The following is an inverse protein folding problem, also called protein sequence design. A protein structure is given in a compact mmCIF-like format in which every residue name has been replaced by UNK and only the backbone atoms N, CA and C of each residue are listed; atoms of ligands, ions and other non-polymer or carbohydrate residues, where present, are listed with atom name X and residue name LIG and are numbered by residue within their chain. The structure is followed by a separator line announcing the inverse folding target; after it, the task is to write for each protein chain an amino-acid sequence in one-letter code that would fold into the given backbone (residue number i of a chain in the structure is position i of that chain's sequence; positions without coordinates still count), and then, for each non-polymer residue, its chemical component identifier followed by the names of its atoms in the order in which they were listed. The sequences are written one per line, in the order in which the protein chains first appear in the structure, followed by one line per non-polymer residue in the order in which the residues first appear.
data_IF_547071512410
#
_entry.id   IF_547071512410
#
_cell.length_a   1.000
_cell.length_b   1.000
_cell.length_c   1.000
_cell.angle_alpha   90.00
_cell.angle_beta   90.00
_cell.angle_gamma   90.00
#
_symmetry.space_group_name_H-M   'P 1'
#
loop_
_entity.id
_entity.type
_entity.pdbx_description
1 polymer ?
#
# COMPACT_ATOMS: atom_id res chain seq x y z
N UNK A 1 -4.11 -13.19 13.22
CA UNK A 1 -3.71 -13.13 11.78
C UNK A 1 -2.43 -13.34 10.81
N UNK A 2 -1.78 -13.86 11.76
CA UNK A 2 -0.64 -15.41 11.59
C UNK A 2 -1.66 -16.53 11.30
N UNK A 3 -2.09 -17.30 11.62
CA UNK A 3 -3.14 -18.37 11.44
C UNK A 3 -3.54 -18.02 9.76
N UNK A 4 -4.32 -16.82 9.31
CA UNK A 4 -4.96 -16.70 8.44
C UNK A 4 -4.47 -16.86 7.25
N UNK A 5 -2.79 -15.95 7.64
CA UNK A 5 -2.01 -15.37 6.52
C UNK A 5 -0.87 -16.86 6.04
N UNK A 6 -0.53 -17.53 6.91
CA UNK A 6 0.03 -18.85 6.49
C UNK A 6 -0.40 -19.76 5.56
N UNK A 7 -1.93 -19.44 5.37
CA UNK A 7 -2.63 -20.26 4.77
C UNK A 7 -2.26 -19.95 2.71
N UNK A 8 -1.56 -18.91 2.89
CA UNK A 8 -1.22 -18.45 1.46
C UNK A 8 0.39 -17.93 1.35
N UNK A 9 0.76 -17.64 2.52
CA UNK A 9 2.04 -16.86 2.33
C UNK A 9 3.37 -18.28 3.53
N UNK A 10 4.34 -19.08 2.58
CA UNK A 10 5.20 -19.73 3.43
C UNK A 10 6.30 -18.60 3.61
N UNK A 11 7.51 -19.29 4.27
CA UNK A 11 8.59 -19.33 4.39
C UNK A 11 9.57 -18.96 3.04
N UNK A 12 10.28 -17.62 3.01
CA UNK A 12 10.86 -17.51 1.49
C UNK A 12 10.18 -17.02 0.56
N UNK A 13 8.58 -16.47 0.62
CA UNK A 13 7.83 -15.94 -0.40
C UNK A 13 8.20 -15.03 -0.39
N UNK A 14 8.06 -14.32 -1.67
CA UNK A 14 7.81 -12.76 -1.86
C UNK A 14 6.28 -12.20 -1.59
N UNK A 15 6.29 -11.23 -0.88
CA UNK A 15 4.81 -10.82 -0.52
C UNK A 15 5.13 -9.08 -0.52
N UNK A 16 4.27 -7.93 -1.29
CA UNK A 16 3.98 -6.80 -1.49
C UNK A 16 2.89 -6.74 -0.16
N UNK A 17 3.64 -5.13 0.11
CA UNK A 17 2.47 -4.62 0.81
C UNK A 17 2.66 -3.13 0.88
N UNK A 18 1.44 -2.72 -0.19
CA UNK A 18 1.22 -1.47 -0.83
C UNK A 18 0.18 -0.80 0.31
N UNK A 19 0.53 0.12 0.40
CA UNK A 19 0.08 1.25 1.69
C UNK A 19 0.40 0.22 2.65
N UNK A 20 1.89 0.39 3.29
CA UNK A 20 2.30 -0.47 4.27
C UNK A 20 2.02 0.35 5.68
N UNK A 21 1.84 1.55 5.83
CA UNK A 21 1.35 2.75 6.61
C UNK A 21 2.98 2.35 7.88
N UNK A 22 2.06 1.96 8.88
CA UNK A 22 3.35 1.49 9.95
C UNK A 22 3.16 0.42 10.19
N UNK A 23 3.65 -0.42 9.35
CA UNK A 23 4.38 -1.74 8.63
C UNK A 23 3.32 -2.80 9.71
N UNK A 24 2.17 -2.89 10.02
CA UNK A 24 1.48 -3.57 10.77
C UNK A 24 1.20 -4.92 10.30
N UNK A 25 1.32 -5.26 8.67
CA UNK A 25 1.26 -6.36 7.72
C UNK A 25 2.31 -6.52 7.26
N UNK A 26 3.36 -5.96 7.40
CA UNK A 26 5.04 -6.46 7.01
C UNK A 26 5.35 -6.85 8.17
N UNK A 27 5.27 -6.70 9.40
CA UNK A 27 4.86 -7.65 10.87
C UNK A 27 4.95 -8.80 10.53
N UNK A 28 3.63 -9.41 10.26
CA UNK A 28 3.57 -10.95 10.18
C UNK A 28 3.69 -11.37 9.25
N UNK A 29 4.15 -10.79 7.85
CA UNK A 29 4.76 -11.78 7.20
C UNK A 29 6.02 -12.09 7.58
N UNK A 30 7.17 -10.76 7.78
CA UNK A 30 8.52 -11.94 8.27
C UNK A 30 8.22 -12.50 9.29
N UNK A 31 7.56 -12.67 10.43
CA UNK A 31 7.28 -13.74 10.97
C UNK A 31 6.62 -14.95 10.52
N UNK A 32 6.29 -14.74 9.40
CA UNK A 32 6.40 -16.12 8.18
C UNK A 32 7.33 -16.33 7.74
N UNK A 33 8.24 -15.91 7.78
CA UNK A 33 9.53 -15.69 6.86
C UNK A 33 9.79 -15.62 5.47
N UNK A 34 8.86 -14.50 5.42
CA UNK A 34 8.30 -13.99 3.90
C UNK A 34 9.77 -12.89 3.92
N UNK A 35 10.15 -12.79 2.42
CA UNK A 35 10.75 -11.25 1.71
C UNK A 35 9.27 -10.37 1.45
N UNK A 36 9.76 -8.92 1.96
CA UNK A 36 8.45 -8.42 1.69
C UNK A 36 9.19 -7.02 1.00
N UNK A 37 8.30 -6.62 -0.11
CA UNK A 37 8.37 -5.51 -0.66
C UNK A 37 7.35 -4.46 -0.23
N UNK A 38 7.69 -3.42 0.92
CA UNK A 38 6.41 -2.19 1.68
C UNK A 38 7.00 -1.27 0.70
N UNK A 39 5.33 -0.75 0.07
CA UNK A 39 5.16 0.15 -0.69
C UNK A 39 4.69 1.37 0.10
N UNK A 40 5.34 2.65 0.45
CA UNK A 40 4.63 3.69 1.39
C UNK A 40 5.31 4.91 0.52
N UNK A 41 4.13 6.17 0.28
CA UNK A 41 5.01 7.48 0.13
C UNK A 41 4.52 8.08 1.26
N UNK A 42 3.73 8.30 2.43
CA UNK A 42 3.77 9.40 3.07
C UNK A 42 5.22 8.91 4.37
N UNK A 43 5.83 10.12 4.00
CA UNK A 43 6.91 10.74 5.24
C UNK A 43 7.03 10.10 6.48
N UNK A 44 6.09 10.27 6.89
CA UNK A 44 5.80 9.65 8.38
C UNK A 44 5.82 7.94 8.41
N UNK A 45 5.38 7.85 7.81
CA UNK A 45 5.29 6.14 7.66
C UNK A 45 6.11 5.79 7.43
N UNK A 46 7.42 6.14 6.26
CA UNK A 46 8.39 5.70 5.81
C UNK A 46 9.41 5.81 7.04
N UNK A 47 9.71 7.32 7.81
CA UNK A 47 10.54 7.21 8.99
C UNK A 47 10.63 5.81 9.62
N UNK A 48 8.83 5.66 10.20
CA UNK A 48 8.89 4.79 10.87
C UNK A 48 8.93 3.35 10.34
N UNK A 49 9.00 2.76 9.55
CA UNK A 49 9.34 1.89 8.72
C UNK A 49 10.66 1.63 8.44
N UNK A 50 11.37 2.70 8.57
CA UNK A 50 12.99 2.76 8.20
C UNK A 50 13.44 2.09 9.29
N UNK A 51 13.31 2.94 11.03
CA UNK A 51 13.29 2.79 12.13
C UNK A 51 12.95 0.95 12.22
N UNK A 52 12.07 0.67 11.82
CA UNK A 52 11.03 -1.19 12.26
C UNK A 52 12.27 -1.87 11.18
N UNK A 53 12.55 -1.51 10.16
CA UNK A 53 12.51 -2.74 9.22
C UNK A 53 14.04 -1.93 8.65
N UNK A 54 14.36 -0.77 8.76
CA UNK A 54 15.69 -0.72 7.59
C UNK A 54 17.05 -1.46 7.67
N UNK A 55 17.24 -2.29 8.71
CA UNK A 55 18.51 -2.91 8.99
C UNK A 55 17.81 -4.62 8.89
N UNK A 56 16.79 -4.60 7.89
CA UNK A 56 16.13 -6.25 7.71
C UNK A 56 16.62 -6.62 6.35
N UNK A 57 17.32 -7.71 5.96
CA UNK A 57 17.42 -8.38 4.87
C UNK A 57 16.53 -8.69 4.27
N UNK A 58 15.22 -8.76 4.88
CA UNK A 58 13.91 -9.62 4.42
C UNK A 58 12.70 -8.45 3.89
N UNK A 59 13.18 -7.04 3.88
CA UNK A 59 12.10 -5.94 3.49
C UNK A 59 13.08 -5.03 2.48
N UNK A 60 12.20 -4.47 1.93
CA UNK A 60 12.96 -3.54 1.38
C UNK A 60 11.51 -2.38 1.06
N UNK A 61 11.79 -1.35 1.67
CA UNK A 61 10.95 -0.09 1.38
C UNK A 61 11.09 0.84 0.08
N UNK A 62 9.97 0.72 -0.28
CA UNK A 62 9.99 1.75 -1.61
C UNK A 62 9.07 3.00 -1.43
N UNK A 63 9.91 4.10 -1.21
CA UNK A 63 9.14 5.86 -1.11
C UNK A 63 8.26 5.90 -2.63
N UNK A 64 7.58 5.56 -3.31
CA UNK A 64 6.43 5.64 -3.71
C UNK A 64 4.80 5.04 -3.55
N UNK A 65 3.83 5.69 -4.26
CA UNK A 65 2.67 5.46 -3.86
C UNK A 65 2.35 4.72 -5.18
N UNK A 66 1.58 3.59 -5.61
CA UNK A 66 1.12 2.55 -6.73
C UNK A 66 0.09 3.36 -7.11
N UNK A 67 -0.20 2.79 -8.77
CA UNK A 67 -1.24 3.57 -9.41
C UNK A 67 -1.28 2.96 -10.56
N UNK A 68 -1.74 3.30 -11.50
CA UNK A 68 -1.79 2.92 -12.61
C UNK A 68 -1.04 3.85 -14.21
N UNK A 69 0.33 4.66 -13.53
CA UNK A 69 1.27 5.11 -14.39
C UNK A 69 2.06 5.21 -13.01
N UNK A 70 3.60 5.59 -13.46
CA UNK A 70 4.27 6.08 -13.14
C UNK A 70 4.47 7.43 -13.57
N UNK A 71 5.51 8.46 -12.96
CA UNK A 71 5.14 9.89 -12.71
C UNK A 71 5.27 10.43 -10.82
N UNK A 72 4.02 11.46 -10.93
CA UNK A 72 4.01 12.54 -9.84
C UNK A 72 2.88 12.24 -9.61
N UNK A 73 2.09 12.47 -8.31
CA UNK A 73 0.76 12.43 -7.71
C UNK A 73 0.72 13.65 -6.27
N UNK A 74 -0.15 13.65 -6.09
CA UNK A 74 -0.35 14.73 -4.76
C UNK A 74 -0.89 13.54 -4.00
N UNK A 75 -0.42 13.63 -2.96
CA UNK A 75 -0.98 13.29 -1.16
C UNK A 75 -2.01 13.91 -0.50
N UNK A 76 -2.99 13.85 -0.24
CA UNK A 76 -3.65 14.68 0.64
C UNK A 76 -3.12 14.06 2.08
N UNK A 77 -2.54 14.93 3.07
CA UNK A 77 -1.74 13.98 4.58
C UNK A 77 -3.19 14.66 5.56
N UNK A 78 -3.40 13.85 6.44
CA UNK A 78 -3.88 14.26 7.54
C UNK A 78 -2.69 14.23 8.76
N UNK A 79 -2.71 15.36 9.10
CA UNK A 79 -1.33 15.53 9.69
C UNK A 79 -1.31 15.07 11.31
N UNK A 80 -2.81 14.32 11.91
CA UNK A 80 -3.21 13.89 12.79
C UNK A 80 -3.45 12.48 12.83
N UNK A 81 -3.50 11.76 11.56
CA UNK A 81 -3.92 10.52 11.78
C UNK A 81 -3.79 10.20 10.39
N UNK A 82 -2.34 9.45 10.06
CA UNK A 82 -1.64 8.60 9.36
C UNK A 82 -2.69 7.91 8.25
N UNK A 83 -3.49 7.14 9.13
CA UNK A 83 -4.14 5.79 8.60
C UNK A 83 -5.35 6.45 7.54
N UNK A 84 -5.44 7.79 7.31
CA UNK A 84 -6.64 8.07 6.22
C UNK A 84 -5.91 9.40 5.38
N UNK A 85 -4.63 9.17 5.01
CA UNK A 85 -3.51 9.73 4.02
C UNK A 85 -4.15 9.11 2.36
N UNK A 86 -4.88 10.03 1.75
CA UNK A 86 -5.35 9.49 0.67
C UNK A 86 -4.97 10.27 -0.67
N UNK A 87 -4.93 9.34 -1.81
CA UNK A 87 -4.75 10.15 -3.12
C UNK A 87 -5.72 10.21 -3.97
N UNK A 88 -7.05 9.93 -3.57
CA UNK A 88 -8.29 10.15 -3.86
C UNK A 88 -8.92 11.18 -3.58
N UNK A 89 -9.28 12.18 -4.13
CA UNK A 89 -10.27 13.51 -4.39
C UNK A 89 -11.56 12.79 -3.82
N UNK A 90 -11.85 11.93 -4.05
CA UNK A 90 -13.26 11.32 -3.56
C UNK A 90 -13.52 10.73 -2.09
N UNK A 91 -12.34 10.37 -1.62
CA UNK A 91 -12.18 9.60 -0.40
C UNK A 91 -12.09 11.45 0.38
N UNK A 92 -11.36 11.98 -0.20
CA UNK A 92 -11.68 13.13 1.06
C UNK A 92 -12.58 13.97 0.88
N UNK A 93 -13.49 14.47 0.30
CA UNK A 93 -14.65 14.73 0.22
C UNK A 93 -15.71 14.37 0.58
N UNK A 94 -15.88 12.82 0.48
CA UNK A 94 -17.19 11.54 0.63
C UNK A 94 -16.93 10.90 1.68
N UNK A 95 -15.51 10.47 2.07
CA UNK A 95 -15.22 9.52 2.69
C UNK A 95 -16.03 9.33 3.72
N UNK A 96 -15.95 8.93 4.75
CA UNK A 96 -16.56 8.11 6.43
C UNK A 96 -15.87 9.34 7.43
N UNK A 97 -14.66 9.42 6.95
CA UNK A 97 -14.05 10.57 7.84
C UNK A 97 -13.88 11.82 7.59
N UNK A 98 -14.69 12.11 5.79
CA UNK A 98 -14.64 13.52 5.41
C UNK A 98 -15.39 14.90 6.11
N UNK A 99 -16.26 14.56 7.50
CA UNK A 99 -16.80 15.45 7.89
C UNK A 99 -15.64 15.65 9.60
N UNK A 100 -15.32 15.07 10.18
CA UNK A 100 -14.62 15.02 11.30
C UNK A 100 -13.09 15.41 11.42
N UNK A 101 -12.32 14.95 10.21
CA UNK A 101 -10.84 15.38 9.88
C UNK A 101 -10.59 16.28 8.76
N UNK A 102 -9.32 17.33 8.72
CA UNK A 102 -9.04 18.01 7.62
C UNK A 102 -7.83 17.58 7.33
N UNK A 103 -7.38 17.01 5.71
CA UNK A 103 -6.66 17.20 5.38
C UNK A 103 -5.90 18.69 4.82
N UNK A 104 -4.91 19.08 5.76
CA UNK A 104 -4.37 20.29 6.36
C UNK A 104 -2.99 20.27 5.14
N UNK A 105 -2.34 19.38 4.69
CA UNK A 105 -0.98 19.79 3.52
C UNK A 105 -1.72 18.40 2.51
N UNK A 106 -0.87 18.86 1.53
CA UNK A 106 -0.59 17.81 0.34
C UNK A 106 1.08 17.36 -0.10
N UNK A 107 1.36 16.46 0.14
CA UNK A 107 2.24 15.80 -0.52
C UNK A 107 2.78 15.34 -1.68
N UNK A 108 3.31 15.86 -2.29
CA UNK A 108 4.25 15.31 -3.77
C UNK A 108 4.52 14.33 -3.65
N UNK A 109 4.33 12.92 -4.48
CA UNK A 109 5.08 12.08 -3.85
C UNK A 109 5.04 11.09 -5.65
N UNK A 110 6.35 10.06 -5.52
CA UNK A 110 6.39 10.04 -6.79
C UNK A 110 5.49 8.52 -7.17
N UNK A 111 4.92 8.04 -8.54
CA UNK A 111 3.74 7.18 -8.72
C UNK A 111 4.58 5.93 -9.24
N UNK A 112 4.22 4.65 -9.09
CA UNK A 112 5.05 3.21 -9.68
C UNK A 112 3.52 2.82 -10.30
N UNK A 113 3.91 1.43 -10.61
CA UNK A 113 2.88 0.50 -11.14
C UNK A 113 3.20 -0.76 -10.32
N UNK A 114 1.99 -1.63 -10.38
CA UNK A 114 2.33 -2.75 -9.93
C UNK A 114 3.30 -3.61 -10.89
N UNK A 115 2.74 -3.70 -12.19
CA UNK A 115 3.77 -4.26 -13.08
C UNK A 115 5.01 -3.54 -13.04
N UNK A 116 5.68 -2.73 -12.67
CA UNK A 116 7.00 -1.93 -12.31
C UNK A 116 7.73 -2.68 -11.47
N UNK A 117 6.88 -2.88 -10.47
CA UNK A 117 7.34 -2.97 -9.08
C UNK A 117 7.66 -4.56 -9.34
N UNK A 118 6.37 -5.55 -9.90
CA UNK A 118 6.80 -6.75 -10.13
C UNK A 118 7.96 -6.95 -11.20
N UNK A 119 8.47 -6.12 -12.38
CA UNK A 119 9.68 -6.42 -12.94
C UNK A 119 11.15 -5.96 -12.29
N UNK A 120 10.67 -5.09 -11.37
CA UNK A 120 12.27 -4.65 -10.55
C UNK A 120 12.46 -5.88 -9.24
N UNK A 121 11.39 -6.06 -8.85
CA UNK A 121 11.33 -7.18 -7.94
C UNK A 121 10.76 -8.86 -7.70
N UNK A 122 10.64 -8.71 -8.93
CA UNK A 122 10.11 -10.49 -8.92
C UNK A 122 8.63 -10.53 -8.79
N UNK A 123 7.76 -11.46 -9.52
CA UNK A 123 6.32 -11.64 -8.82
C UNK A 123 5.74 -11.98 -7.23
N UNK A 124 4.95 -11.45 -6.72
CA UNK A 124 4.41 -12.26 -5.44
C UNK A 124 3.94 -12.75 -5.79
N UNK A 125 4.10 -14.13 -4.04
CA UNK A 125 2.51 -14.78 -4.15
C UNK A 125 1.21 -14.47 -3.36
N UNK A 126 1.85 -13.01 -2.42
CA UNK A 126 0.92 -12.38 -2.22
C UNK A 126 1.08 -11.20 -2.11
N UNK A 127 -0.10 -9.90 -2.80
CA UNK A 127 -0.21 -8.92 -2.48
C UNK A 127 -1.21 -8.13 -1.51
N UNK A 128 -0.71 -7.20 -0.89
CA UNK A 128 -1.67 -6.63 0.29
C UNK A 128 -2.08 -5.43 -0.49
N UNK A 129 -2.99 -4.39 -0.84
CA UNK A 129 -3.74 -3.38 -1.18
C UNK A 129 -4.54 -2.43 -0.37
N UNK A 130 -3.81 -1.54 0.81
CA UNK A 130 -4.42 -0.84 1.32
C UNK A 130 -4.28 0.86 1.16
N UNK A 131 -4.76 1.59 0.32
CA UNK A 131 -4.56 2.91 0.21
C UNK A 131 -5.18 3.32 0.09
N UNK A 132 -6.40 3.76 1.15
CA UNK A 132 -7.48 5.08 1.27
C UNK A 132 -8.66 5.11 0.22
N UNK A 133 -8.81 4.42 -0.65
CA UNK A 133 -10.00 4.34 -1.29
C UNK A 133 -9.50 4.97 -3.06
N UNK A 134 -8.07 4.17 -3.16
CA UNK A 134 -7.23 4.35 -4.37
C UNK A 134 -7.05 2.89 -4.78
N UNK A 135 -7.58 2.06 -4.03
CA UNK A 135 -7.37 0.05 -4.54
C UNK A 135 -7.34 0.02 -6.58
N UNK A 136 -8.47 0.82 -6.76
CA UNK A 136 -8.87 0.60 -8.22
C UNK A 136 -7.52 0.99 -9.11
N UNK A 137 -7.35 2.25 -9.05
CA UNK A 137 -5.95 2.84 -9.99
C UNK A 137 -4.75 1.33 -9.84
N UNK A 138 -4.76 1.10 -8.20
CA UNK A 138 -3.10 0.08 -8.27
C UNK A 138 -3.95 -0.83 -9.09
N UNK A 139 -5.05 -1.40 -9.04
CA UNK A 139 -5.48 -3.16 -9.43
C UNK A 139 -4.92 -2.72 -10.99
N UNK A 140 -5.40 -1.27 -12.14
CA UNK A 140 -5.47 -0.92 -13.11
C UNK A 140 -3.83 -0.54 -13.95
N UNK A 141 -3.00 -0.80 -12.13
CA UNK A 141 -1.34 -0.98 -12.47
C UNK A 141 -0.98 -2.75 -13.53
N UNK A 142 -1.99 -3.25 -13.05
CA UNK A 142 -1.55 -4.63 -13.20
C UNK A 142 -2.12 -5.30 -13.98
N UNK A 143 -1.38 -5.18 -15.14
CA UNK A 143 -1.82 -5.52 -16.43
C UNK A 143 -1.08 -6.71 -17.34
N UNK A 144 0.35 -6.86 -17.04
CA UNK A 144 0.89 -8.28 -17.68
C UNK A 144 1.11 -9.06 -16.80
N UNK A 145 1.13 -9.17 -15.24
CA UNK A 145 1.75 -10.39 -14.53
C UNK A 145 0.36 -10.71 -13.85
N UNK A 146 0.09 -12.13 -13.17
CA UNK A 146 -0.52 -12.28 -12.50
C UNK A 146 -0.07 -12.64 -11.01
N UNK A 147 -0.95 -12.24 -9.90
CA UNK A 147 -0.55 -12.41 -8.54
C UNK A 147 -1.46 -13.72 -7.91
N UNK A 148 -0.93 -14.77 -7.39
CA UNK A 148 -1.96 -16.04 -7.25
C UNK A 148 -3.07 -15.09 -6.19
N UNK A 149 -2.45 -14.35 -5.30
CA UNK A 149 -3.31 -14.24 -3.69
C UNK A 149 -3.23 -12.22 -3.87
N UNK A 150 -4.62 -11.59 -4.06
CA UNK A 150 -4.83 -10.46 -3.53
C UNK A 150 -5.32 -9.67 -2.83
N UNK A 151 -5.45 -9.14 -1.78
CA UNK A 151 -6.56 -8.63 -0.34
C UNK A 151 -6.32 -7.49 -0.48
N UNK A 152 -7.71 -6.49 -0.77
CA UNK A 152 -7.69 -5.56 -0.63
C UNK A 152 -8.71 -5.20 -0.12
N UNK A 153 -8.38 -3.52 0.37
CA UNK A 153 -10.03 -3.04 1.34
C UNK A 153 -11.03 -2.74 0.37
N UNK A 154 -12.30 -3.01 0.53
CA UNK A 154 -13.45 -2.77 0.23
C UNK A 154 -14.37 -2.01 0.95
N UNK A 155 -14.39 -0.56 0.06
CA UNK A 155 -15.55 0.37 1.13
C UNK A 155 -16.71 1.03 0.22
N UNK A 156 -18.11 1.51 0.77
CA UNK A 156 -18.98 1.29 -0.07
C UNK A 156 -19.08 2.58 -1.30
N UNK A 157 -17.92 3.46 -1.29
CA UNK A 157 -17.82 4.27 -2.27
C UNK A 157 -17.63 3.85 -3.53
N UNK A 158 -17.02 2.32 -3.57
CA UNK A 158 -16.43 1.48 -5.28
C UNK A 158 -17.74 2.12 -5.79
N UNK A 159 -18.93 1.50 -5.40
CA UNK A 159 -19.98 0.94 -6.04
C UNK A 159 -21.28 3.03 -6.10
N UNK A 160 -20.23 3.82 -6.14
CA UNK A 160 -21.67 5.20 -6.53
C UNK A 160 -21.55 5.08 -8.33
N UNK A 161 -21.55 4.19 -8.67
CA UNK A 161 -21.92 4.21 -10.58
C UNK A 161 -22.84 3.32 -10.89
N UNK A 162 -24.34 3.79 -11.26
CA UNK A 162 -25.39 3.22 -11.26
C UNK A 162 -26.58 4.18 -11.10
#
# INVERSE_FOLDING_TARGET
MLRFYSQFIKEGDLCFDVGANMGNRAEIFLELGAKIICVEPQKLCLLHLNELFGNSQNVIIVDKAVADYEGQAELSVCEHENVISTMSDKWKNEGRFSKEYKWTSTQKVLTTTLDALISQYGAPVFCKIDVEGFEESVLKGLTKHRIPFISFEFTNYCFRYG
#
